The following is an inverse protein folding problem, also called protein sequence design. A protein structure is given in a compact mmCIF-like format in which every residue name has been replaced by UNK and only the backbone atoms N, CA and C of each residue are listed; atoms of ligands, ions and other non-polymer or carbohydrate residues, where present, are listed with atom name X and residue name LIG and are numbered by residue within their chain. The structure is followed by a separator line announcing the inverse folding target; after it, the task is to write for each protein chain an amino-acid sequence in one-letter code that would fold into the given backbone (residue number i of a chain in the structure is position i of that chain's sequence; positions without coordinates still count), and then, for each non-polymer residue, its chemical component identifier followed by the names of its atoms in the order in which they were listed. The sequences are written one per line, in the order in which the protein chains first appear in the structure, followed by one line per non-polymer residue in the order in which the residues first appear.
data_IF_231799256365
#
_entry.id   IF_231799256365
#
_cell.length_a   1.000
_cell.length_b   1.000
_cell.length_c   1.000
_cell.angle_alpha   90.00
_cell.angle_beta   90.00
_cell.angle_gamma   90.00
#
_symmetry.space_group_name_H-M   'P 1'
#
loop_
_entity.id
_entity.type
_entity.pdbx_description
1 polymer ?
#
# COMPACT_ATOMS: atom_id res chain seq x y z
N UNK A 1 -4.02 21.60 13.68
CA UNK A 1 -2.87 21.73 12.81
C UNK A 1 -3.72 22.12 11.23
N UNK A 2 -3.37 23.21 10.55
CA UNK A 2 -4.61 23.16 9.60
C UNK A 2 -4.10 21.88 8.14
N UNK A 3 -4.57 20.77 7.75
CA UNK A 3 -4.65 20.16 6.65
C UNK A 3 -5.32 20.31 5.55
N UNK A 4 -4.78 19.60 4.53
CA UNK A 4 -5.55 19.48 2.70
C UNK A 4 -7.00 19.59 3.03
N UNK A 5 -7.59 19.00 3.90
CA UNK A 5 -8.68 18.35 3.99
C UNK A 5 -9.67 19.61 4.37
N UNK A 6 -9.36 20.43 5.37
CA UNK A 6 -9.80 22.16 5.72
C UNK A 6 -9.36 23.03 5.34
N UNK A 7 -8.38 23.46 4.40
CA UNK A 7 -7.67 24.05 3.76
C UNK A 7 -8.64 24.63 2.47
N UNK A 8 -8.84 25.86 2.08
CA UNK A 8 -9.16 26.40 1.18
C UNK A 8 -8.24 26.65 0.08
N UNK A 9 -7.58 25.50 -0.91
CA UNK A 9 -6.26 25.99 -1.65
C UNK A 9 -6.66 26.14 -2.70
N UNK A 10 -5.71 27.05 -3.98
CA UNK A 10 -6.77 27.09 -5.58
C UNK A 10 -5.87 26.08 -6.19
N UNK A 11 -6.00 24.78 -6.13
CA UNK A 11 -6.06 23.97 -6.36
C UNK A 11 -7.03 22.49 -6.52
N UNK A 12 -7.44 21.89 -7.89
CA UNK A 12 -8.24 21.42 -8.13
C UNK A 12 -8.39 20.25 -6.95
N UNK A 13 -9.54 20.19 -6.23
CA UNK A 13 -9.88 18.29 -5.42
C UNK A 13 -10.30 17.31 -6.68
N UNK A 14 -10.02 15.91 -6.38
CA UNK A 14 -10.64 14.82 -6.44
C UNK A 14 -11.65 15.52 -6.48
N UNK A 15 -12.61 14.83 -7.73
CA UNK A 15 -13.94 15.30 -8.14
C UNK A 15 -14.81 14.29 -8.00
N UNK A 16 -14.62 12.90 -7.85
CA UNK A 16 -15.24 11.85 -7.27
C UNK A 16 -15.67 11.42 -6.02
N UNK A 17 -16.66 11.27 -5.80
CA UNK A 17 -16.70 10.64 -3.94
C UNK A 17 -15.80 9.30 -3.87
N UNK A 18 -14.74 9.53 -2.50
CA UNK A 18 -14.03 8.64 -1.91
C UNK A 18 -14.52 7.30 -1.53
N UNK A 19 -15.49 7.30 -1.08
CA UNK A 19 -16.25 6.15 -0.71
C UNK A 19 -16.72 4.82 -2.27
N UNK A 20 -16.51 5.83 -3.15
CA UNK A 20 -16.18 4.40 -4.79
C UNK A 20 -15.38 3.65 -4.42
N UNK A 21 -14.19 4.24 -4.37
CA UNK A 21 -12.73 3.71 -4.10
C UNK A 21 -13.03 2.19 -3.23
N UNK A 22 -12.69 1.13 -3.75
CA UNK A 22 -12.15 -0.65 -3.47
C UNK A 22 -10.54 0.12 -3.37
N UNK A 23 -10.28 -1.16 -1.92
CA UNK A 23 -8.18 -1.47 -1.77
C UNK A 23 -8.39 -2.42 -2.47
N UNK A 24 -8.10 -2.36 -4.12
CA UNK A 24 -7.64 -3.20 -4.78
C UNK A 24 -6.46 -3.65 -5.14
N UNK A 25 -5.13 -2.22 -4.80
CA UNK A 25 -3.93 -2.30 -4.80
C UNK A 25 -3.70 -2.49 -3.47
N UNK A 26 -2.84 -3.22 -2.79
CA UNK A 26 -1.73 -2.92 -1.54
C UNK A 26 -0.46 -2.88 -2.17
N UNK A 27 -0.07 -1.65 -1.78
CA UNK A 27 1.59 -1.05 -1.83
C UNK A 27 2.36 -0.80 -1.03
N UNK A 28 3.60 -2.02 -1.30
CA UNK A 28 4.48 -1.95 -0.09
C UNK A 28 5.74 -0.78 -0.10
N UNK A 29 5.62 -0.25 0.64
CA UNK A 29 7.38 1.37 0.82
C UNK A 29 6.46 2.34 0.09
N UNK A 30 5.39 3.23 0.42
CA UNK A 30 4.30 4.43 -0.13
C UNK A 30 5.96 5.53 0.27
N UNK A 31 6.55 5.36 -0.61
CA UNK A 31 7.95 6.21 -0.55
C UNK A 31 7.26 7.54 -1.30
N UNK A 32 8.21 8.63 -2.02
CA UNK A 32 8.17 10.01 -2.66
C UNK A 32 8.04 9.21 -4.29
N UNK A 33 8.88 8.20 -4.70
CA UNK A 33 8.51 8.11 -6.07
C UNK A 33 7.15 7.18 -5.75
N UNK A 34 6.45 6.33 -5.26
CA UNK A 34 5.25 5.97 -5.43
C UNK A 34 4.24 7.20 -5.41
N UNK A 35 4.41 7.85 -4.44
CA UNK A 35 3.17 9.20 -4.89
C UNK A 35 3.53 10.03 -5.70
N UNK A 36 4.55 9.91 -6.33
CA UNK A 36 4.81 11.04 -7.55
C UNK A 36 4.64 9.85 -8.74
N UNK A 37 4.35 8.76 -8.55
CA UNK A 37 4.37 7.85 -9.96
C UNK A 37 3.01 7.03 -9.95
N UNK A 38 3.36 5.76 -9.27
CA UNK A 38 1.59 5.01 -9.69
C UNK A 38 0.75 5.39 -8.85
N UNK A 39 0.66 5.98 -7.55
CA UNK A 39 -0.32 6.49 -6.97
C UNK A 39 -1.00 8.00 -8.21
N UNK A 40 -0.23 8.16 -8.80
CA UNK A 40 -0.53 9.73 -9.98
C UNK A 40 -1.31 8.76 -10.85
N UNK A 41 -0.05 7.95 -11.55
CA UNK A 41 -1.18 7.36 -12.40
C UNK A 41 -2.59 6.91 -12.46
N UNK A 42 -2.86 6.22 -11.30
CA UNK A 42 -4.05 5.64 -10.83
C UNK A 42 -4.69 6.87 -10.10
N UNK A 43 -4.49 7.77 -9.99
CA UNK A 43 -5.19 8.89 -9.51
C UNK A 43 -6.10 9.78 -11.31
N UNK A 44 -4.89 9.57 -12.20
CA UNK A 44 -5.68 9.87 -13.32
C UNK A 44 -6.83 9.14 -13.68
N UNK A 45 -6.31 7.47 -13.60
CA UNK A 45 -7.81 6.82 -14.50
C UNK A 45 -8.71 7.13 -13.64
N UNK A 46 -8.55 7.65 -12.54
CA UNK A 46 -9.89 7.56 -11.44
C UNK A 46 -10.75 9.29 -11.73
N UNK A 47 -9.66 9.67 -12.46
CA UNK A 47 -10.26 11.14 -12.69
C UNK A 47 -11.03 10.93 -14.19
N UNK A 48 -10.35 10.28 -15.21
CA UNK A 48 -10.67 10.20 -16.69
C UNK A 48 -11.79 9.01 -16.57
N UNK A 49 -12.08 7.81 -15.75
CA UNK A 49 -13.37 7.20 -15.66
C UNK A 49 -13.84 6.90 -14.49
N UNK A 50 -15.37 6.33 -14.55
CA UNK A 50 -15.91 5.57 -13.43
C UNK A 50 -15.31 4.28 -12.38
N UNK A 51 -13.96 4.39 -12.94
CA UNK A 51 -12.90 3.01 -11.96
C UNK A 51 -12.95 3.32 -10.44
N UNK A 52 -13.10 2.28 -9.66
CA UNK A 52 -13.45 1.79 -8.37
C UNK A 52 -11.61 1.81 -7.99
N UNK A 53 -10.39 1.71 -8.80
CA UNK A 53 -9.36 0.89 -7.72
C UNK A 53 -8.30 2.10 -7.33
N UNK A 54 -8.53 1.67 -6.02
CA UNK A 54 -8.01 2.51 -4.87
C UNK A 54 -6.59 2.07 -4.39
N UNK A 55 -5.89 2.76 -3.64
CA UNK A 55 -4.38 1.75 -3.27
C UNK A 55 -4.57 1.80 -1.67
N UNK A 56 -4.44 0.85 -1.07
CA UNK A 56 -3.52 0.45 0.49
C UNK A 56 -2.54 0.84 0.48
N UNK A 57 -1.85 1.81 1.33
CA UNK A 57 -0.78 2.00 1.36
C UNK A 57 -0.34 1.06 2.47
N UNK A 58 0.92 0.71 2.11
CA UNK A 58 2.08 0.11 3.65
C UNK A 58 3.07 0.35 3.81
N UNK A 59 3.58 0.83 4.97
CA UNK A 59 4.50 0.84 5.27
C UNK A 59 4.90 0.00 6.32
N UNK A 60 6.32 -0.58 6.22
CA UNK A 60 6.83 -2.29 7.34
C UNK A 60 7.79 -1.33 8.48
N UNK A 61 8.63 0.06 8.00
CA UNK A 61 9.65 0.21 8.72
C UNK A 61 9.18 0.92 9.45
N UNK A 62 9.66 1.18 11.19
CA UNK A 62 9.83 1.98 12.31
C UNK A 62 9.89 3.37 11.61
N UNK A 63 9.61 4.30 12.54
CA UNK A 63 10.03 5.77 12.53
C UNK A 63 9.43 6.70 11.00
N UNK A 64 9.62 7.28 10.65
CA UNK A 64 9.80 7.90 9.52
C UNK A 64 8.49 7.33 9.00
N UNK A 65 8.15 6.59 8.22
CA UNK A 65 7.42 5.54 7.45
C UNK A 65 6.26 5.59 8.62
N UNK A 66 6.21 5.18 9.66
CA UNK A 66 4.89 5.09 10.87
C UNK A 66 4.41 6.90 10.80
N UNK A 67 5.48 7.55 10.96
CA UNK A 67 5.07 9.11 10.83
C UNK A 67 4.13 9.42 9.65
N UNK A 68 4.85 9.04 8.58
CA UNK A 68 3.80 9.00 7.38
C UNK A 68 2.53 9.05 7.10
N UNK A 69 2.59 7.13 7.64
CA UNK A 69 1.21 6.75 7.70
C UNK A 69 0.14 7.69 8.47
N UNK A 70 0.63 7.93 9.47
CA UNK A 70 0.14 8.91 10.94
C UNK A 70 -0.55 10.18 9.85
N UNK A 71 -0.03 11.23 9.47
CA UNK A 71 0.07 12.34 8.64
C UNK A 71 -0.97 11.75 7.62
N UNK A 72 -0.64 11.30 6.60
CA UNK A 72 -1.76 10.48 5.55
C UNK A 72 -2.64 10.29 6.08
N UNK A 73 -3.60 9.86 7.21
CA UNK A 73 -4.63 9.20 7.99
C UNK A 73 -5.01 10.61 8.38
N UNK A 74 -4.24 11.38 8.77
CA UNK A 74 -4.45 13.08 9.29
C UNK A 74 -4.94 13.52 8.12
N UNK A 75 -4.89 13.65 6.58
CA UNK A 75 -5.27 14.54 5.93
C UNK A 75 -6.64 13.71 4.88
N UNK A 76 -6.86 12.78 5.30
CA UNK A 76 -7.81 11.83 4.93
C UNK A 76 -7.32 11.36 3.35
N UNK A 77 -5.98 10.61 3.75
CA UNK A 77 -5.08 10.25 2.64
C UNK A 77 -5.07 11.24 1.44
N UNK A 78 -5.03 12.33 1.73
CA UNK A 78 -4.62 13.26 0.78
C UNK A 78 -3.34 14.02 0.77
N UNK A 79 -2.54 14.04 -0.31
CA UNK A 79 -1.58 14.33 -0.64
C UNK A 79 -1.55 15.52 -1.77
N UNK A 80 0.09 16.47 -1.93
CA UNK A 80 0.33 16.98 -3.09
C UNK A 80 0.95 15.95 -3.88
N UNK A 81 1.49 16.56 -5.02
CA UNK A 81 2.07 16.33 -5.83
C UNK A 81 2.56 17.46 -6.74
N UNK A 82 3.56 17.84 -7.19
CA UNK A 82 4.30 19.38 -7.55
C UNK A 82 4.90 19.00 -8.56
N UNK A 83 4.71 18.94 -9.80
CA UNK A 83 4.86 18.99 -11.43
C UNK A 83 5.77 19.81 -12.00
N UNK A 84 6.97 20.16 -11.64
CA UNK A 84 8.05 21.10 -12.12
C UNK A 84 8.11 21.56 -13.66
N UNK A 85 7.96 21.72 -14.29
CA UNK A 85 8.59 22.30 -15.84
C UNK A 85 9.59 23.39 -15.43
N UNK A 86 10.06 23.88 -16.97
CA UNK A 86 10.63 24.49 -17.03
C UNK A 86 10.05 26.34 -17.36
N UNK A 87 8.76 26.26 -17.48
CA UNK A 87 8.08 27.36 -17.61
C UNK A 87 7.02 27.78 -15.84
N UNK A 88 6.88 26.41 -15.75
CA UNK A 88 5.83 26.50 -14.49
C UNK A 88 5.77 25.26 -13.77
N UNK A 89 5.07 25.62 -12.32
CA UNK A 89 5.23 24.46 -11.57
C UNK A 89 3.49 24.01 -11.31
N UNK A 90 3.28 22.80 -11.68
CA UNK A 90 1.55 22.47 -11.66
C UNK A 90 1.09 21.97 -10.08
N UNK A 91 0.53 22.35 -9.47
CA UNK A 91 0.39 21.33 -7.84
C UNK A 91 -1.16 20.37 -8.64
N UNK A 92 -1.06 19.62 -7.85
CA UNK A 92 -2.21 18.16 -8.25
C UNK A 92 -2.61 17.68 -6.88
N UNK A 93 -3.91 17.79 -6.35
CA UNK A 93 -4.13 17.19 -4.89
C UNK A 93 -4.60 15.49 -5.21
N UNK A 94 -3.94 14.55 -4.94
CA UNK A 94 -4.05 13.18 -5.20
C UNK A 94 -5.05 12.54 -3.94
N UNK A 95 -5.50 11.52 -4.84
CA UNK A 95 -6.82 11.13 -4.37
C UNK A 95 -7.22 9.66 -4.18
N UNK A 96 -6.24 9.17 -5.17
CA UNK A 96 -6.22 7.51 -5.17
C UNK A 96 -5.76 6.31 -3.92
N UNK A 97 -5.51 6.65 -3.14
CA UNK A 97 -5.52 6.33 -1.47
C UNK A 97 -6.64 6.11 -0.71
N UNK A 98 -7.01 4.61 -0.45
CA UNK A 98 -7.87 4.43 -0.10
C UNK A 98 -7.75 4.22 1.36
N UNK A 99 -6.91 3.81 1.69
CA UNK A 99 -6.50 3.23 3.12
C UNK A 99 -4.91 3.33 3.28
N UNK A 100 -4.39 3.25 4.54
CA UNK A 100 -3.00 3.72 4.67
C UNK A 100 -2.32 2.66 6.01
N UNK A 101 -1.83 1.64 6.19
CA UNK A 101 -1.38 0.71 7.16
C UNK A 101 0.29 0.65 7.49
N UNK A 102 -0.01 0.38 8.82
CA UNK A 102 1.78 0.27 9.45
C UNK A 102 1.59 -0.43 10.55
N UNK A 103 2.52 -1.45 10.91
CA UNK A 103 2.33 -2.78 11.55
C UNK A 103 2.41 -2.25 13.15
N UNK A 104 3.04 -0.66 13.66
CA UNK A 104 2.92 -0.39 14.50
C UNK A 104 1.50 0.41 14.91
N UNK A 105 0.60 0.46 14.08
CA UNK A 105 -0.53 0.88 14.31
C UNK A 105 -2.01 0.19 14.20
N UNK A 106 -1.67 -1.14 13.10
CA UNK A 106 -2.84 -1.58 11.86
C UNK A 106 -2.34 -3.05 12.82
N UNK A 107 -1.31 -3.66 13.28
CA UNK A 107 -0.60 -4.36 13.17
C UNK A 107 -0.31 -5.50 12.23
N UNK A 108 0.54 -6.50 12.55
CA UNK A 108 0.49 -7.49 11.80
C UNK A 108 -0.87 -8.41 10.96
N UNK A 109 -1.50 -8.74 11.67
CA UNK A 109 -3.06 -9.29 11.20
C UNK A 109 -3.42 -7.81 10.34
N UNK A 110 -3.73 -6.82 10.51
CA UNK A 110 -4.37 -6.01 9.74
C UNK A 110 -3.67 -5.76 8.84
N UNK A 111 -2.63 -5.74 8.38
CA UNK A 111 -1.72 -5.91 7.00
C UNK A 111 -2.28 -7.08 6.17
N UNK A 112 -2.08 -8.35 7.56
CA UNK A 112 -2.61 -9.81 6.15
C UNK A 112 -4.12 -9.37 5.96
N UNK A 113 -4.93 -9.27 6.78
CA UNK A 113 -6.33 -8.80 6.66
C UNK A 113 -5.96 -7.96 5.03
N UNK A 114 -5.49 -7.13 5.07
CA UNK A 114 -5.76 -6.19 3.69
C UNK A 114 -4.94 -6.75 2.52
N UNK A 115 -4.22 -7.54 2.69
CA UNK A 115 -3.38 -8.56 1.57
C UNK A 115 -4.40 -9.63 1.07
N UNK A 116 -5.02 -10.09 1.99
CA UNK A 116 -5.51 -11.55 1.84
C UNK A 116 -7.35 -10.81 0.96
N UNK A 117 -7.68 -10.02 1.30
CA UNK A 117 -9.23 -9.50 0.94
C UNK A 117 -9.57 -10.09 -0.70
N UNK A 118 -10.63 -10.58 -0.82
CA UNK A 118 -10.91 -11.20 -2.34
C UNK A 118 -10.60 -10.06 -3.17
N UNK A 119 -10.79 -8.63 -2.77
CA UNK A 119 -10.89 -7.74 -4.23
C UNK A 119 -9.39 -6.87 -4.19
N UNK A 120 -8.59 -7.39 -3.02
CA UNK A 120 -6.93 -6.96 -3.45
C UNK A 120 -6.75 -7.87 -4.40
N UNK A 121 -6.15 -7.40 -5.89
CA UNK A 121 -5.54 -7.97 -7.00
C UNK A 121 -4.40 -7.85 -7.28
N UNK A 122 -3.94 -6.81 -6.56
CA UNK A 122 -2.08 -6.39 -6.98
C UNK A 122 -1.68 -6.19 -5.57
N UNK A 123 -0.67 -6.56 -5.24
CA UNK A 123 0.46 -6.04 -4.44
C UNK A 123 1.56 -5.41 -4.91
N UNK A 124 1.98 -4.36 -4.76
CA UNK A 124 2.91 -3.97 -5.59
C UNK A 124 4.06 -3.00 -4.57
N UNK A 125 5.29 -3.06 -5.07
CA UNK A 125 6.38 -2.79 -4.02
C UNK A 125 7.68 -1.57 -4.72
N UNK A 126 7.38 -0.37 -3.74
CA UNK A 126 9.05 0.39 -3.88
C UNK A 126 9.93 -0.05 -2.80
N UNK A 127 10.16 -0.85 -2.24
CA UNK A 127 11.01 -1.45 -0.78
C UNK A 127 12.72 -1.13 -0.93
N UNK A 128 13.02 -0.04 -2.20
CA UNK A 128 14.51 -0.62 -2.75
C UNK A 128 15.40 -1.48 -2.62
N UNK A 129 16.04 -1.53 -3.30
CA UNK A 129 17.13 -3.13 -3.37
C UNK A 129 17.53 -3.82 -2.01
N UNK A 130 17.45 -2.96 -1.08
CA UNK A 130 17.71 -4.15 0.60
C UNK A 130 16.56 -4.60 0.81
N UNK A 131 15.36 -3.92 0.63
CA UNK A 131 14.08 -4.43 0.83
C UNK A 131 13.49 -6.26 0.11
N UNK A 132 14.44 -6.81 -1.01
CA UNK A 132 14.05 -7.79 -1.31
C UNK A 132 14.93 -9.08 -0.58
N UNK A 133 15.60 -8.57 0.24
CA UNK A 133 17.00 -9.72 1.06
C UNK A 133 17.46 -10.85 0.11
N UNK A 134 17.56 -9.95 -0.81
CA UNK A 134 18.61 -10.68 -1.73
C UNK A 134 20.06 -10.57 -1.63
N UNK A 135 20.99 -11.50 -1.31
CA UNK A 135 22.25 -11.70 -1.57
C UNK A 135 22.75 -10.86 -2.61
N UNK A 136 23.25 -9.69 -2.55
CA UNK A 136 23.61 -8.96 -3.45
C UNK A 136 24.59 -9.29 -5.52
N UNK A 137 25.72 -10.27 -4.54
CA UNK A 137 26.26 -11.34 -5.71
C UNK A 137 25.79 -11.89 -6.29
N UNK A 138 24.63 -12.79 -5.68
CA UNK A 138 23.87 -14.32 -6.47
C UNK A 138 22.37 -13.68 -6.96
N UNK A 139 22.17 -12.76 -6.38
CA UNK A 139 20.52 -12.10 -6.32
C UNK A 139 19.85 -13.17 -5.98
N UNK A 140 19.75 -14.45 -5.32
CA UNK A 140 19.36 -15.13 -4.69
C UNK A 140 18.75 -14.53 -3.29
N UNK A 141 17.51 -15.16 -2.83
CA UNK A 141 17.33 -14.85 -1.20
C UNK A 141 18.58 -14.93 -0.32
N UNK A 142 18.67 -13.77 0.47
CA UNK A 142 19.62 -14.38 1.60
C UNK A 142 19.00 -14.77 2.81
N UNK A 143 19.06 -16.25 2.77
CA UNK A 143 18.72 -16.77 3.93
C UNK A 143 19.32 -16.79 5.75
N UNK A 144 20.36 -15.54 5.84
CA UNK A 144 20.93 -15.55 6.74
C UNK A 144 20.54 -13.98 7.15
N UNK A 145 19.94 -13.37 5.73
CA UNK A 145 19.00 -11.83 6.33
C UNK A 145 18.16 -12.24 7.62
N UNK A 146 18.79 -11.46 8.53
CA UNK A 146 17.79 -11.35 9.68
C UNK A 146 16.42 -11.47 9.74
N UNK A 147 15.53 -10.60 9.03
CA UNK A 147 14.29 -10.42 8.02
C UNK A 147 13.67 -11.82 7.52
N UNK A 148 14.53 -12.77 6.93
CA UNK A 148 14.10 -13.92 6.38
C UNK A 148 14.41 -15.32 7.63
N UNK A 149 15.43 -15.17 8.32
CA UNK A 149 15.47 -15.80 9.73
C UNK A 149 14.06 -15.69 10.40
N UNK A 150 13.99 -14.67 11.04
CA UNK A 150 12.45 -14.09 11.72
C UNK A 150 11.57 -14.77 11.21
N UNK A 151 11.18 -14.22 9.81
CA UNK A 151 9.84 -15.07 9.11
C UNK A 151 10.29 -16.19 8.45
N UNK A 152 10.85 -17.01 8.98
CA UNK A 152 10.54 -18.85 9.12
C UNK A 152 10.49 -19.03 9.91
N UNK A 153 11.21 -18.50 10.96
CA UNK A 153 11.12 -19.17 12.34
C UNK A 153 9.26 -18.51 12.98
N UNK A 154 8.93 -17.24 12.53
CA UNK A 154 7.62 -16.79 12.82
C UNK A 154 6.70 -16.76 11.41
N UNK A 155 5.94 -17.56 10.75
CA UNK A 155 5.45 -17.59 9.65
C UNK A 155 4.10 -16.92 9.33
N UNK A 156 3.17 -16.57 10.33
CA UNK A 156 2.12 -16.00 10.72
C UNK A 156 2.25 -14.59 11.47
N UNK A 157 3.46 -14.64 11.62
CA UNK A 157 3.90 -13.36 12.15
C UNK A 157 5.43 -12.53 11.34
N UNK A 158 5.03 -12.28 10.19
CA UNK A 158 6.09 -11.88 8.86
C UNK A 158 6.74 -10.02 9.66
N UNK A 159 8.16 -9.84 8.89
CA UNK A 159 8.46 -8.62 9.11
C UNK A 159 9.01 -8.00 7.87
N UNK A 160 9.47 -9.22 7.21
CA UNK A 160 9.71 -8.73 5.59
C UNK A 160 8.59 -8.82 4.47
N UNK A 161 9.11 -7.58 3.62
CA UNK A 161 7.94 -7.63 2.77
C UNK A 161 7.39 -9.17 1.33
N UNK A 162 8.35 -10.51 1.80
CA UNK A 162 8.24 -11.22 0.89
C UNK A 162 7.83 -12.44 2.14
N UNK A 163 8.04 -12.05 3.01
CA UNK A 163 7.09 -12.97 4.60
C UNK A 163 5.86 -12.43 4.33
N UNK A 164 5.28 -10.81 4.51
CA UNK A 164 3.83 -10.82 4.11
C UNK A 164 2.92 -10.98 3.27
N UNK A 165 3.82 -11.31 2.13
CA UNK A 165 3.60 -11.46 0.81
C UNK A 165 2.88 -12.86 0.77
N UNK A 166 4.20 -14.28 1.33
CA UNK A 166 3.62 -15.49 1.18
C UNK A 166 2.57 -16.13 2.13
N UNK A 167 2.96 -15.30 3.43
CA UNK A 167 1.53 -15.82 4.28
C UNK A 167 0.24 -14.78 3.93
N UNK A 168 0.07 -13.90 3.41
CA UNK A 168 -1.35 -13.49 2.78
C UNK A 168 -1.57 -14.25 1.51
N UNK A 169 -0.34 -14.79 0.81
CA UNK A 169 -1.42 -15.80 -0.29
C UNK A 169 -1.56 -16.99 0.54
N UNK A 170 -1.03 -17.61 1.40
CA UNK A 170 -1.39 -18.85 2.23
C UNK A 170 -2.65 -18.37 2.73
N UNK A 171 -2.68 -17.25 3.48
CA UNK A 171 -4.16 -17.30 3.79
C UNK A 171 -5.50 -17.22 2.76
N UNK A 172 -5.44 -16.42 1.82
CA UNK A 172 -5.90 -16.69 0.50
C UNK A 172 -6.20 -18.17 -0.15
N UNK A 173 -5.51 -19.01 0.19
CA UNK A 173 -5.33 -20.10 -0.53
C UNK A 173 -6.27 -21.27 0.38
N UNK A 174 -6.23 -20.86 1.59
CA UNK A 174 -7.44 -21.69 3.32
C UNK A 174 -8.11 -20.76 2.67
N UNK A 175 -8.69 -19.96 2.70
CA UNK A 175 -10.20 -18.95 2.56
C UNK A 175 -10.47 -19.82 1.16
N UNK A 176 -9.85 -20.12 0.48
CA UNK A 176 -10.54 -20.71 -1.04
C UNK A 176 -10.97 -21.84 -0.66
N UNK A 177 -9.71 -23.27 0.13
CA UNK A 177 -10.37 -23.97 0.20
C UNK A 177 -11.56 -24.07 0.87
N UNK A 178 -11.53 -23.49 1.96
CA UNK A 178 -12.75 -23.38 2.79
C UNK A 178 -14.20 -23.32 2.12
N UNK A 179 -14.15 -22.36 1.14
CA UNK A 179 -15.46 -22.62 0.19
C UNK A 179 -15.65 -23.37 -0.58
N UNK A 180 -14.57 -23.78 -1.53
CA UNK A 180 -14.80 -24.87 -1.74
C UNK A 180 -15.48 -25.96 -1.35
N UNK A 181 -15.03 -26.60 -0.25
CA UNK A 181 -15.44 -27.08 0.69
C UNK A 181 -16.79 -27.38 1.43
N UNK A 182 -17.35 -26.05 1.72
CA UNK A 182 -17.93 -25.37 2.18
C UNK A 182 -19.95 -25.24 1.20
N UNK A 183 -19.07 -25.31 -0.05
CA UNK A 183 -20.29 -25.09 -1.17
C UNK A 183 -20.73 -26.70 -1.06
N UNK A 184 -19.92 -27.84 -0.77
CA UNK A 184 -19.71 -29.42 -1.60
C UNK A 184 -20.62 -30.18 -0.45
N UNK A 185 -20.79 -29.45 0.93
CA UNK A 185 -21.67 -29.57 2.07
C UNK A 185 -23.42 -29.07 2.02
N UNK A 186 -23.63 -28.31 1.07
CA UNK A 186 -24.88 -27.98 1.08
C UNK A 186 -25.42 -28.69 -0.22
#
# INVERSE_FOLDING_TARGET
MTTIVDSNLPVARPSWDHSRLESRIVHLGCGAFHRAHQALYTHHLLESTDSDWGICEVNLMPGNDRVLIENLKKQQLLYTVAEKGAESTELKIIGSMKEALHPEIDGCEGILNAMARPQTAIVSLTVTEKGYCADAASGQLDLNNPLIKHDLENPTAPKSAIGYIVEALRLRREKRAESVYGDVLR
#
